data_IF_610622111887
#
_entry.id   IF_610622111887
#
_cell.length_a   1.000
_cell.length_b   1.000
_cell.length_c   1.000
_cell.angle_alpha   90.00
_cell.angle_beta   90.00
_cell.angle_gamma   90.00
#
_symmetry.space_group_name_H-M   'P 1'
#
loop_
_entity.id
_entity.type
_entity.pdbx_description
1 polymer ?
#
# COMPACT_ATOMS: atom_id res chain seq x y z
N UNK A 1 17.77 -8.25 -2.65
CA UNK A 1 16.36 -8.87 -2.19
C UNK A 1 15.59 -8.80 -1.25
N UNK A 2 15.21 -8.03 -0.58
CA UNK A 2 14.42 -7.97 0.62
C UNK A 2 14.46 -9.69 1.17
N UNK A 3 14.59 -10.08 2.38
CA UNK A 3 14.27 -11.03 3.52
C UNK A 3 12.90 -11.13 3.38
N UNK A 4 12.56 -12.65 3.94
CA UNK A 4 11.27 -12.74 3.88
C UNK A 4 10.27 -11.83 4.59
N UNK A 5 10.47 -11.82 5.98
CA UNK A 5 9.55 -10.82 6.73
C UNK A 5 9.89 -9.31 5.97
N UNK A 6 10.68 -8.70 4.95
CA UNK A 6 10.28 -7.30 4.40
C UNK A 6 8.94 -7.36 3.65
N UNK A 7 9.35 -8.58 2.94
CA UNK A 7 8.60 -8.97 1.60
C UNK A 7 7.10 -9.18 2.53
N UNK A 8 7.01 -9.62 3.36
CA UNK A 8 5.42 -10.21 4.27
C UNK A 8 4.97 -9.05 4.45
N UNK A 9 5.93 -8.04 4.85
CA UNK A 9 5.31 -6.56 5.59
C UNK A 9 4.97 -5.53 4.51
N UNK A 10 5.66 -5.67 3.69
CA UNK A 10 5.38 -5.18 2.31
C UNK A 10 4.11 -5.43 1.34
N UNK A 11 3.52 -7.14 1.40
CA UNK A 11 2.35 -7.47 0.94
C UNK A 11 1.19 -7.10 2.11
N UNK A 12 1.54 -6.88 3.01
CA UNK A 12 0.08 -6.12 4.07
C UNK A 12 0.13 -4.86 3.61
N UNK A 13 1.25 -4.01 3.33
CA UNK A 13 0.72 -2.45 3.20
C UNK A 13 0.47 -2.38 1.45
N UNK A 14 0.93 -2.82 0.74
CA UNK A 14 0.78 -2.74 -0.26
C UNK A 14 -0.88 -3.28 -0.23
N UNK A 15 -1.49 -4.87 0.62
CA UNK A 15 -2.99 -4.82 0.77
C UNK A 15 -3.53 -3.72 1.35
N UNK A 16 -3.51 -3.59 2.09
CA UNK A 16 -4.38 -2.33 3.44
C UNK A 16 -4.12 -1.05 2.96
N UNK A 17 -3.25 -0.76 2.01
CA UNK A 17 -3.11 0.68 1.91
C UNK A 17 -2.06 1.18 0.47
N UNK A 18 -1.97 0.15 -0.55
CA UNK A 18 -1.82 0.65 -1.74
C UNK A 18 -0.45 1.50 -1.76
N UNK A 19 0.52 1.00 -0.53
CA UNK A 19 1.67 1.95 -0.84
C UNK A 19 2.64 1.08 0.01
N UNK A 20 3.88 1.75 0.05
CA UNK A 20 5.23 1.16 0.41
C UNK A 20 4.91 0.97 2.04
N UNK A 21 5.62 0.37 3.22
CA UNK A 21 5.75 0.98 4.10
C UNK A 21 6.45 2.01 4.43
N UNK A 22 6.40 2.52 5.41
CA UNK A 22 7.58 3.93 5.75
C UNK A 22 8.76 2.89 6.72
N UNK A 23 9.63 4.08 6.90
CA UNK A 23 10.65 3.32 7.12
C UNK A 23 10.38 2.85 9.04
N UNK A 24 10.18 3.50 9.73
CA UNK A 24 9.53 3.11 11.12
C UNK A 24 8.21 2.20 10.90
N UNK A 25 7.60 1.75 10.31
CA UNK A 25 6.82 0.47 10.57
C UNK A 25 7.30 -0.58 9.81
N UNK A 26 8.36 -0.43 8.71
CA UNK A 26 9.15 -1.82 8.58
C UNK A 26 9.74 -1.74 9.45
N UNK A 27 10.63 -1.17 10.03
CA UNK A 27 11.31 -1.75 11.05
C UNK A 27 10.81 -3.00 12.19
N UNK A 28 9.65 -2.11 12.36
CA UNK A 28 8.65 -2.23 13.81
C UNK A 28 8.27 -3.86 13.36
N UNK A 29 7.12 -3.91 12.25
CA UNK A 29 7.14 -5.01 11.49
C UNK A 29 7.79 -5.86 11.63
N UNK A 30 8.90 -5.88 10.75
CA UNK A 30 10.23 -6.74 10.39
C UNK A 30 10.44 -7.47 12.02
N UNK A 31 10.87 -6.62 12.93
CA UNK A 31 11.05 -6.62 14.39
C UNK A 31 10.58 -7.50 14.93
N UNK A 32 9.21 -7.62 14.82
CA UNK A 32 7.66 -8.16 15.78
C UNK A 32 7.97 -9.38 14.93
N UNK A 33 8.26 -9.31 13.55
CA UNK A 33 7.81 -11.13 12.81
C UNK A 33 9.12 -11.89 12.75
N UNK A 34 10.61 -11.21 13.62
CA UNK A 34 11.88 -11.79 13.91
C UNK A 34 11.66 -12.37 15.32
N UNK A 35 10.59 -11.93 15.86
CA UNK A 35 10.32 -12.80 17.55
C UNK A 35 9.33 -12.98 17.89
N UNK A 36 8.44 -13.27 16.56
CA UNK A 36 6.78 -13.77 16.72
C UNK A 36 6.42 -14.19 14.95
N UNK A 37 6.63 -15.25 14.60
CA UNK A 37 6.17 -15.19 12.88
C UNK A 37 4.68 -15.19 13.06
N UNK A 38 3.72 -15.13 14.64
CA UNK A 38 1.84 -14.94 14.53
C UNK A 38 2.04 -13.28 14.44
N UNK A 39 3.10 -12.47 14.28
CA UNK A 39 2.81 -10.87 14.30
C UNK A 39 1.90 -11.05 13.05
N UNK A 40 1.92 -11.22 11.92
CA UNK A 40 1.06 -11.19 10.82
C UNK A 40 0.14 -10.53 11.11
N UNK A 41 -1.20 -11.42 11.92
CA UNK A 41 -2.11 -11.60 12.17
C UNK A 41 -2.47 -10.07 13.30
N UNK A 42 -1.54 -9.71 14.13
CA UNK A 42 -1.59 -8.40 14.58
C UNK A 42 -1.61 -7.39 13.45
N UNK A 43 -0.38 -7.28 12.74
CA UNK A 43 -0.06 -6.21 11.90
C UNK A 43 -1.77 -5.91 11.05
N UNK A 44 -2.09 -7.09 10.43
CA UNK A 44 -3.38 -6.47 9.98
C UNK A 44 -4.52 -6.38 10.67
N UNK A 45 -4.57 -6.70 11.66
CA UNK A 45 -6.03 -6.24 12.80
C UNK A 45 -5.50 -4.86 13.54
N UNK A 46 -4.05 -4.07 13.06
CA UNK A 46 -4.12 -3.02 13.91
C UNK A 46 -3.89 -2.48 12.31
N UNK A 47 -4.20 -2.37 11.23
CA UNK A 47 -4.30 -2.20 9.77
C UNK A 47 -5.82 -1.80 9.90
N UNK A 48 -6.53 -2.91 9.95
CA UNK A 48 -7.47 -2.66 9.87
C UNK A 48 -8.26 -1.75 10.70
N UNK A 49 -7.89 -1.14 11.78
CA UNK A 49 -8.08 -0.26 12.98
C UNK A 49 -7.44 0.98 12.49
N UNK A 50 -6.66 1.17 11.76
CA UNK A 50 -5.48 2.27 11.25
C UNK A 50 -6.71 3.54 10.49
N UNK A 51 -6.70 5.09 10.74
CA UNK A 51 -7.31 5.98 10.01
C UNK A 51 -7.41 5.89 8.64
N UNK A 52 -6.06 5.50 8.54
CA UNK A 52 -5.69 5.43 6.39
C UNK A 52 -6.97 4.60 6.62
N UNK A 53 -6.69 3.50 6.77
CA UNK A 53 -7.80 2.54 6.52
C UNK A 53 -9.26 2.62 6.49
N UNK A 54 -9.59 3.25 7.42
CA UNK A 54 -10.88 4.07 7.74
C UNK A 54 -11.43 4.92 7.04
N UNK A 55 -10.35 5.85 6.79
CA UNK A 55 -10.91 6.87 5.85
C UNK A 55 -11.23 6.66 4.41
N UNK A 56 -10.14 5.99 4.10
CA UNK A 56 -10.35 5.06 2.68
C UNK A 56 -11.41 4.46 2.08
N UNK A 57 -12.02 3.61 3.31
CA UNK A 57 -13.45 3.00 2.83
C UNK A 57 -14.83 3.92 2.96
N UNK A 58 -14.49 5.24 4.14
CA UNK A 58 -15.54 5.81 4.43
C UNK A 58 -16.31 6.62 3.04
N UNK A 59 -17.67 6.38 3.95
CA UNK A 59 -19.16 6.24 2.91
C UNK A 59 -19.03 5.32 1.64
N UNK A 60 -18.47 5.12 1.30
CA UNK A 60 -18.33 3.71 0.39
C UNK A 60 -19.49 2.94 0.90
N UNK A 61 -20.38 2.48 -0.16
CA UNK A 61 -21.19 1.18 -0.44
C UNK A 61 -20.26 0.45 -0.58
N UNK A 62 -20.76 -1.30 -0.10
CA UNK A 62 -20.20 -2.38 0.01
C UNK A 62 -19.48 -2.55 -1.44
N UNK A 63 -19.88 -2.43 -2.58
CA UNK A 63 -19.77 -2.63 -3.86
C UNK A 63 -18.66 -2.02 -4.59
N UNK A 64 -19.02 -0.33 -4.20
CA UNK A 64 -17.69 0.40 -4.09
C UNK A 64 -16.60 0.14 -3.53
N UNK A 65 -16.14 -0.47 -2.20
CA UNK A 65 -15.34 -1.04 -1.21
C UNK A 65 -14.39 -2.20 -2.25
N UNK A 66 -15.47 -2.97 -2.62
CA UNK A 66 -14.89 -4.15 -3.93
C UNK A 66 -14.03 -3.85 -5.17
N UNK A 67 -14.65 -2.78 -5.55
CA UNK A 67 -14.41 -2.06 -6.76
C UNK A 67 -12.88 -1.29 -6.41
N UNK A 68 -12.82 -0.84 -5.13
CA UNK A 68 -11.17 0.05 -4.56
C UNK A 68 -10.36 -1.09 -4.36
N UNK A 69 -10.85 -1.87 -3.71
CA UNK A 69 -9.64 -2.96 -3.94
C UNK A 69 -9.72 -3.37 -4.84
N UNK A 70 -10.40 -3.87 -5.28
CA UNK A 70 -9.70 -4.57 -7.10
C UNK A 70 -8.27 -3.51 -7.59
N UNK A 71 -8.88 -2.31 -8.12
CA UNK A 71 -7.81 -1.00 -8.34
C UNK A 71 -6.86 -0.89 -7.43
N UNK A 72 -6.60 -1.28 -6.35
CA UNK A 72 -5.81 -0.87 -5.15
C UNK A 72 -5.14 -1.89 -5.57
N UNK A 73 -5.54 -3.11 -5.58
CA UNK A 73 -4.48 -4.86 -5.37
C UNK A 73 -3.89 -4.79 -6.76
N UNK A 74 -4.73 -4.89 -7.84
CA UNK A 74 -4.55 -5.05 -9.26
C UNK A 74 -4.40 -4.29 -10.32
N UNK A 75 -4.68 -3.23 -10.40
CA UNK A 75 -4.37 -1.45 -11.00
C UNK A 75 -5.59 -2.05 -12.43
N UNK A 76 -6.64 -2.74 -11.91
CA UNK A 76 -7.73 -2.64 -12.85
C UNK A 76 -9.19 -2.89 -12.05
N UNK A 77 -10.37 -2.81 -13.12
CA UNK A 77 -11.69 -3.04 -12.39
C UNK A 77 -11.71 -4.37 -12.08
N UNK A 78 -12.88 -4.64 -11.38
CA UNK A 78 -13.94 -5.72 -10.68
C UNK A 78 -14.77 -6.42 -11.78
N UNK A 79 -14.58 -7.46 -11.77
CA UNK A 79 -15.39 -7.89 -12.61
C UNK A 79 -17.05 -8.04 -11.88
N UNK A 80 -17.92 -7.84 -12.64
CA UNK A 80 -19.15 -7.73 -11.90
C UNK A 80 -19.63 -8.58 -11.36
N UNK A 81 -19.24 -9.51 -11.71
CA UNK A 81 -19.37 -11.12 -10.61
C UNK A 81 -18.92 -11.14 -9.39
N UNK A 82 -17.69 -11.10 -10.00
CA UNK A 82 -16.81 -10.98 -8.27
C UNK A 82 -17.23 -9.79 -7.45
N UNK A 83 -16.99 -7.99 -7.78
CA UNK A 83 -18.41 -7.63 -7.17
C UNK A 83 -19.51 -7.96 -6.59
N UNK A 84 -20.11 -8.39 -6.77
CA UNK A 84 -21.75 -8.96 -6.34
C UNK A 84 -21.24 -10.14 -5.38
N UNK A 85 -20.08 -11.04 -5.65
CA UNK A 85 -19.94 -12.39 -4.32
C UNK A 85 -19.39 -11.45 -3.91
N UNK A 86 -18.38 -10.34 -3.46
CA UNK A 86 -17.66 -10.05 -2.02
C UNK A 86 -18.92 -8.90 -1.65
N UNK A 87 -19.89 -8.17 -2.28
CA UNK A 87 -20.28 -7.28 -1.66
C UNK A 87 -21.42 -7.88 -0.69
N UNK A 88 -22.27 -9.04 -1.78
CA UNK A 88 -22.93 -9.76 -0.56
C UNK A 88 -22.70 -10.37 0.82
N UNK A 89 -21.15 -11.24 0.40
CA UNK A 89 -20.89 -11.54 1.67
C UNK A 89 -20.92 -10.48 2.76
N UNK A 90 -20.36 -8.99 2.30
CA UNK A 90 -20.45 -7.74 3.50
C UNK A 90 -21.84 -7.67 3.73
N UNK A 91 -22.58 -7.44 2.54
CA UNK A 91 -24.03 -7.19 3.60
C UNK A 91 -24.71 -7.53 4.30
N UNK A 92 -24.11 -9.10 4.21
CA UNK A 92 -24.65 -10.28 5.06
C UNK A 92 -23.77 -10.28 6.70
N UNK A 93 -22.78 -9.85 6.32
CA UNK A 93 -21.88 -9.22 7.85
C UNK A 93 -21.20 -11.03 7.75
N UNK A 94 -20.94 -11.67 6.83
CA UNK A 94 -20.14 -13.33 6.79
C UNK A 94 -18.49 -12.42 6.55
N UNK A 95 -18.54 -11.45 6.04
CA UNK A 95 -17.16 -11.39 6.28
C UNK A 95 -16.96 -10.18 6.73
N UNK A 96 -15.44 -9.40 6.99
CA UNK A 96 -15.05 -7.90 7.35
C UNK A 96 -14.77 -7.57 5.64
N UNK A 97 -14.39 -6.25 5.77
CA UNK A 97 -13.40 -5.65 4.29
C UNK A 97 -12.32 -6.21 4.81
N UNK A 98 -11.28 -5.82 5.94
CA UNK A 98 -10.29 -6.91 6.19
C UNK A 98 -9.91 -8.08 5.76
N UNK A 99 -11.13 -8.64 6.03
CA UNK A 99 -10.59 -10.00 5.33
C UNK A 99 -11.39 -10.57 4.18
N UNK A 100 -12.00 -9.73 3.59
CA UNK A 100 -12.33 -9.25 2.13
C UNK A 100 -10.85 -8.84 1.36
N UNK A 101 -10.30 -7.71 1.85
CA UNK A 101 -8.76 -7.58 0.96
C UNK A 101 -7.93 -8.68 1.06
N UNK A 102 -7.68 -9.50 2.55
CA UNK A 102 -7.12 -10.17 2.81
C UNK A 102 -7.12 -11.76 1.62
N UNK A 103 -8.34 -11.64 1.74
CA UNK A 103 -8.73 -13.07 1.05
C UNK A 103 -8.74 -12.77 -0.69
N UNK A 104 -8.63 -11.42 -1.20
CA UNK A 104 -8.58 -10.84 -2.93
C UNK A 104 -7.09 -11.39 -2.87
N UNK A 105 -6.22 -10.40 -1.96
CA UNK A 105 -4.90 -10.54 -2.12
C UNK A 105 -4.06 -11.99 -2.67
N UNK A 106 -5.03 -12.86 -1.66
CA UNK A 106 -4.30 -14.03 -1.79
C UNK A 106 -4.74 -14.98 -2.96
N UNK A 107 -6.33 -14.69 -3.09
CA UNK A 107 -6.57 -14.97 -4.12
C UNK A 107 -6.05 -14.72 -6.01
N UNK A 108 -5.30 -13.79 -5.73
CA UNK A 108 -4.49 -13.02 -6.89
C UNK A 108 -3.52 -14.39 -8.06
N UNK A 109 -3.90 -14.08 -9.14
CA UNK A 109 -4.12 -15.40 -10.02
C UNK A 109 -3.73 -14.76 -11.87
N UNK A 110 -2.74 -15.17 -12.35
CA UNK A 110 -2.66 -14.28 -14.30
C UNK A 110 -2.31 -13.19 -13.79
N UNK A 111 -2.54 -12.15 -13.97
CA UNK A 111 -1.94 -10.30 -14.52
C UNK A 111 -2.37 -10.15 -13.07
N UNK A 112 -3.22 -10.45 -12.05
CA UNK A 112 -3.49 -9.87 -10.90
C UNK A 112 -2.38 -10.21 -10.09
N UNK A 113 -1.71 -11.51 -10.22
CA UNK A 113 -0.55 -11.86 -9.30
C UNK A 113 0.75 -10.85 -9.97
N UNK A 114 1.03 -10.70 -11.01
CA UNK A 114 1.88 -10.12 -11.90
C UNK A 114 1.73 -8.26 -11.38
N UNK A 115 0.55 -8.04 -11.37
CA UNK A 115 0.52 -6.65 -10.72
C UNK A 115 0.97 -6.77 -9.52
N UNK A 116 0.28 -7.56 -8.40
CA UNK A 116 0.40 -7.65 -7.09
C UNK A 116 1.62 -7.60 -7.05
N UNK A 117 2.80 -8.48 -7.48
CA UNK A 117 3.84 -9.01 -7.18
C UNK A 117 5.02 -7.80 -7.39
N UNK A 118 4.86 -7.23 -8.63
CA UNK A 118 5.18 -5.82 -9.29
C UNK A 118 5.35 -4.88 -8.14
N UNK A 119 3.97 -3.84 -7.39
CA UNK A 119 4.34 -3.39 -6.52
C UNK A 119 4.36 -3.47 -5.27
N UNK A 120 4.58 -5.09 -4.93
CA UNK A 120 5.53 -5.80 -3.54
C UNK A 120 6.55 -5.16 -4.23
N UNK A 121 7.38 -5.85 -4.83
CA UNK A 121 8.50 -5.42 -5.44
C UNK A 121 9.42 -4.00 -5.42
N UNK A 122 8.42 -3.47 -6.17
CA UNK A 122 8.46 -2.17 -6.35
C UNK A 122 8.72 -1.63 -4.80
N UNK A 123 7.77 -1.85 -4.20
CA UNK A 123 8.17 -1.28 -2.04
C UNK A 123 8.80 -1.93 -1.32
N UNK A 124 9.59 -2.77 -2.50
CA UNK A 124 10.80 -3.14 -1.30
C UNK A 124 11.92 -2.29 -2.07
N UNK A 125 12.02 -1.98 -3.40
CA UNK A 125 13.29 -1.15 -3.42
C UNK A 125 13.37 0.20 -3.01
N UNK A 126 11.83 0.98 -3.00
CA UNK A 126 11.49 2.03 -2.56
C UNK A 126 11.60 2.16 -0.75
N UNK A 127 11.62 1.24 0.01
CA UNK A 127 12.18 1.42 1.49
C UNK A 127 13.57 1.07 1.42
N UNK A 128 14.30 0.13 0.81
CA UNK A 128 15.45 -0.11 0.66
C UNK A 128 16.29 1.37 0.32
N UNK A 129 15.78 2.22 -0.27
CA UNK A 129 16.34 3.59 -1.49
C UNK A 129 16.08 4.26 -0.24
N UNK A 130 15.00 4.48 0.64
CA UNK A 130 14.16 5.62 1.83
C UNK A 130 15.54 5.43 2.76
N UNK A 131 16.52 6.04 2.36
CA UNK A 131 17.90 5.77 3.02
C UNK A 131 18.24 6.83 4.07
N UNK A 132 18.07 8.03 3.76
CA UNK A 132 18.79 9.17 4.25
C UNK A 132 17.76 9.89 5.29
N UNK A 133 17.80 10.44 6.36
CA UNK A 133 17.30 10.89 7.44
C UNK A 133 16.18 11.42 6.61
N UNK A 134 16.23 12.40 5.94
CA UNK A 134 15.28 13.53 5.79
C UNK A 134 14.63 12.59 4.76
N UNK A 135 14.52 11.83 3.64
CA UNK A 135 13.67 10.97 3.45
C UNK A 135 12.88 9.91 4.12
N UNK A 136 13.16 9.65 5.05
CA UNK A 136 12.67 8.92 6.03
C UNK A 136 11.31 10.18 7.05
N UNK A 137 11.82 11.18 6.81
CA UNK A 137 11.12 12.00 7.93
C UNK A 137 10.11 12.58 6.58
N UNK A 138 10.34 12.62 5.33
CA UNK A 138 9.43 13.41 4.35
C UNK A 138 8.12 12.36 3.86
N UNK A 139 8.62 10.85 4.13
CA UNK A 139 7.56 10.05 3.83
C UNK A 139 6.76 9.80 5.03
N UNK A 140 5.88 10.86 5.24
CA UNK A 140 4.99 10.66 6.64
C UNK A 140 3.59 11.37 6.08
N UNK A 141 2.68 11.38 6.55
CA UNK A 141 1.02 12.29 6.35
C UNK A 141 0.36 11.75 4.53
N UNK A 142 -0.66 12.11 4.60
CA UNK A 142 -2.05 12.33 3.83
C UNK A 142 -0.54 12.66 2.16
N UNK A 143 -0.50 13.44 1.99
CA UNK A 143 0.48 14.19 0.95
C UNK A 143 1.68 13.47 0.17
N UNK A 144 2.25 12.36 1.43
CA UNK A 144 3.44 12.11 1.21
C UNK A 144 3.05 10.26 0.43
N UNK A 145 1.90 9.79 1.42
CA UNK A 145 1.32 8.57 0.80
C UNK A 145 0.64 8.98 -0.22
N UNK A 146 -0.13 9.70 -0.60
CA UNK A 146 -0.84 10.18 -2.16
C UNK A 146 0.14 10.03 -3.42
N UNK A 147 1.84 10.46 -3.01
CA UNK A 147 2.69 10.31 -4.31
C UNK A 147 3.12 8.49 -4.43
N UNK A 148 3.09 7.97 -2.95
CA UNK A 148 3.07 7.10 -3.46
C UNK A 148 2.06 5.89 -3.66
N UNK A 149 1.09 6.26 -3.52
CA UNK A 149 -0.49 5.48 -3.95
C UNK A 149 -0.47 5.81 -5.44
N UNK A 150 0.18 6.87 -5.84
CA UNK A 150 -0.29 7.07 -7.38
C UNK A 150 0.83 6.52 -8.12
N UNK A 151 1.74 6.58 -7.94
CA UNK A 151 2.93 5.57 -8.22
C UNK A 151 2.72 4.11 -8.51
N UNK A 152 2.56 3.72 -7.50
CA UNK A 152 2.13 2.23 -7.00
C UNK A 152 0.57 1.80 -8.00
N UNK A 153 -0.23 2.54 -8.01
CA UNK A 153 -1.13 2.52 -9.11
C UNK A 153 -1.09 2.40 -10.13
N UNK A 154 0.26 2.75 -10.86
CA UNK A 154 0.73 2.80 -12.42
C UNK A 154 1.58 1.31 -12.90
N UNK A 155 1.49 0.83 -11.91
CA UNK A 155 2.35 -1.20 -11.85
C UNK A 155 0.77 -2.23 -12.44
N UNK A 156 1.06 -2.43 -13.73
CA UNK A 156 -0.09 -3.54 -13.97
C UNK A 156 0.29 -4.48 -14.46
N UNK A 157 0.96 -4.50 -14.84
CA UNK A 157 2.32 -5.57 -15.39
C UNK A 157 3.60 -5.53 -15.64
N UNK A 158 4.23 -6.63 -16.47
CA UNK A 158 5.64 -6.85 -16.18
C UNK A 158 6.40 -6.30 -16.37
N UNK A 159 6.14 -5.02 -17.34
CA UNK A 159 6.23 -3.65 -18.11
C UNK A 159 6.77 -2.55 -17.07
N UNK A 160 5.53 -2.86 -16.60
CA UNK A 160 5.32 -1.40 -15.68
C UNK A 160 5.93 -1.68 -13.71
N UNK A 161 5.80 -2.82 -14.06
CA UNK A 161 6.44 -3.31 -12.35
C UNK A 161 8.16 -3.33 -12.16
N UNK A 162 8.78 -3.94 -14.24
CA UNK A 162 10.20 -3.42 -14.01
C UNK A 162 10.42 -2.18 -13.91
N UNK A 163 9.34 -1.27 -14.85
CA UNK A 163 10.35 -0.15 -14.93
C UNK A 163 10.24 0.63 -13.44
N UNK A 164 9.10 0.24 -12.48
CA UNK A 164 9.37 0.88 -11.09
C UNK A 164 10.07 0.29 -10.42
N UNK A 165 10.94 -0.74 -10.78
CA UNK A 165 11.82 -1.06 -10.19
C UNK A 165 13.19 -0.36 -10.04
N UNK A 166 13.20 0.39 -11.49
CA UNK A 166 14.56 1.30 -11.27
C UNK A 166 14.43 2.22 -10.48
N UNK A 167 15.94 2.06 -10.11
CA UNK A 167 16.58 3.05 -9.17
C UNK A 167 16.43 4.62 -9.34
N UNK A 168 16.16 4.83 -10.98
CA UNK A 168 16.48 6.68 -10.87
C UNK A 168 14.95 6.52 -11.13
N UNK A 169 13.93 5.95 -11.22
CA UNK A 169 12.56 5.90 -10.95
C UNK A 169 12.34 6.07 -9.80
N UNK A 170 12.41 5.03 -8.80
CA UNK A 170 12.16 4.97 -7.30
C UNK A 170 12.81 6.41 -6.37
N UNK A 171 14.03 6.95 -7.15
CA UNK A 171 14.99 8.34 -6.34
C UNK A 171 13.77 9.26 -6.77
N UNK A 172 13.49 9.17 -7.55
CA UNK A 172 12.30 9.96 -8.45
C UNK A 172 10.73 10.45 -7.68
N UNK A 173 10.54 9.34 -7.23
CA UNK A 173 9.75 9.03 -6.21
C UNK A 173 9.74 9.74 -4.92
N UNK A 174 11.16 9.20 -4.45
CA UNK A 174 11.41 9.50 -3.33
C UNK A 174 11.58 11.12 -3.28
N UNK A 175 12.32 11.95 -4.59
CA UNK A 175 12.33 13.07 -4.21
C UNK A 175 11.09 13.99 -4.58
N UNK A 176 10.33 13.35 -5.46
CA UNK A 176 8.94 14.17 -4.98
C UNK A 176 8.26 14.59 -3.93
N UNK A 177 8.38 12.99 -3.25
CA UNK A 177 7.79 13.00 -1.51
C UNK A 177 8.71 13.99 -0.91
N UNK A 178 10.05 14.48 -0.99
CA UNK A 178 10.90 15.12 -0.09
C UNK A 178 10.55 16.26 -0.69
N UNK A 179 10.11 16.90 -2.05
CA UNK A 179 9.52 18.26 -2.41
C UNK A 179 8.21 18.45 -1.96
N UNK A 180 7.71 18.13 -1.38
CA UNK A 180 6.40 17.40 -1.19
C UNK A 180 6.43 18.51 0.75
N UNK A 181 7.12 17.81 1.02
CA UNK A 181 7.20 18.03 2.63
C UNK A 181 7.76 19.78 2.65
N UNK A 182 8.59 20.24 2.02
CA UNK A 182 8.96 21.57 1.77
C UNK A 182 7.98 22.21 1.44
N UNK A 183 7.02 21.90 0.82
CA UNK A 183 5.81 23.34 0.58
C UNK A 183 4.59 23.48 1.09
N UNK A 184 4.91 22.50 2.30
CA UNK A 184 3.74 22.95 3.21
C UNK A 184 4.63 23.54 4.53
N UNK A 185 5.82 23.76 4.29
CA UNK A 185 6.47 24.85 5.55
C UNK A 185 6.60 26.46 4.95
N UNK A 186 5.61 27.18 3.66
CA UNK A 186 6.18 28.19 3.05
C UNK A 186 4.64 28.90 3.12
N UNK A 187 3.74 27.95 4.38
CA UNK A 187 2.53 28.62 4.31
C UNK A 187 2.07 29.53 5.65
N UNK A 188 2.89 29.22 6.16
CA UNK A 188 3.79 29.88 7.75
C UNK A 188 4.27 31.02 7.89
N UNK A 189 3.50 32.11 7.30
CA UNK A 189 4.14 33.70 7.76
C UNK A 189 5.04 34.13 7.18
N UNK A 190 5.10 34.71 5.96
CA UNK A 190 5.15 36.19 6.06
C UNK A 190 4.49 37.58 4.97
N UNK A 191 3.64 37.94 6.15
CA UNK A 191 3.03 38.72 6.05
C UNK A 191 3.08 39.62 7.26
N UNK A 192 3.82 40.64 7.22
CA UNK A 192 4.04 41.82 7.76
C UNK A 192 5.35 42.56 6.90
#
# INVERSE_FOLDING_TARGET
>A
MADANTTAVQKLYISYFSRPADAAGLTYWTGALSANPNALQEMSRQFSLSQEYVTTYAGMDNRAKVAEVYDNLFSRAAETAGIDYWANLLNNNQITVDNMVTQIAAGAQGNDRVAFNGKVAAADVFTARLDLPNEKTAYSGAAANKIALDWIAGIKDLMTGAAAQDIGVVDGVIARIVGSGTSGIDDAGFFV
#
